data_IF_581663065379
#
_entry.id   IF_581663065379
#
_cell.length_a   1.000
_cell.length_b   1.000
_cell.length_c   1.000
_cell.angle_alpha   90.00
_cell.angle_beta   90.00
_cell.angle_gamma   90.00
#
_symmetry.space_group_name_H-M   'P 1'
#
loop_
_entity.id
_entity.type
_entity.pdbx_description
1 polymer ?
#
# COMPACT_ATOMS: atom_id res chain seq x y z
N UNK A 1 12.40 -23.94 -20.76
CA UNK A 1 13.01 -23.31 -19.68
C UNK A 1 14.32 -22.29 -20.56
N UNK A 2 15.32 -23.04 -21.45
CA UNK A 2 16.10 -21.92 -22.42
C UNK A 2 15.65 -20.94 -23.12
N UNK A 3 14.23 -20.30 -23.38
CA UNK A 3 13.81 -19.35 -23.76
C UNK A 3 13.75 -18.47 -22.74
N UNK A 4 13.20 -18.39 -21.48
CA UNK A 4 12.48 -17.62 -20.63
C UNK A 4 13.75 -16.51 -19.83
N UNK A 5 14.99 -17.29 -19.90
CA UNK A 5 15.88 -16.27 -19.56
C UNK A 5 15.85 -14.82 -20.63
N UNK A 6 16.05 -14.94 -22.07
CA UNK A 6 15.92 -13.97 -23.32
C UNK A 6 14.68 -13.52 -23.44
N UNK A 7 13.87 -14.26 -23.08
CA UNK A 7 12.36 -13.26 -23.08
C UNK A 7 12.20 -12.14 -21.83
N UNK A 8 12.57 -12.68 -21.22
CA UNK A 8 13.01 -11.91 -19.76
C UNK A 8 13.67 -10.76 -19.71
N UNK A 9 14.87 -10.71 -20.53
CA UNK A 9 15.71 -9.81 -20.71
C UNK A 9 15.06 -8.31 -21.89
N UNK A 10 14.46 -9.58 -22.93
CA UNK A 10 13.81 -8.69 -24.16
C UNK A 10 12.27 -7.35 -23.23
N UNK A 11 12.07 -8.15 -22.44
CA UNK A 11 10.61 -7.40 -21.51
C UNK A 11 11.06 -6.35 -20.88
N UNK A 12 12.36 -6.75 -19.69
CA UNK A 12 13.58 -5.51 -19.02
C UNK A 12 13.10 -4.40 -20.31
N UNK A 13 14.22 -4.95 -21.15
CA UNK A 13 14.35 -3.32 -22.21
C UNK A 13 13.09 -3.16 -23.10
N UNK A 14 11.91 -3.14 -22.40
CA UNK A 14 10.66 -3.07 -23.62
C UNK A 14 10.20 -1.93 -22.54
N UNK A 15 10.17 -2.33 -20.91
CA UNK A 15 9.19 -2.03 -20.24
C UNK A 15 9.74 -1.51 -18.88
N UNK A 16 10.70 -1.75 -18.45
CA UNK A 16 11.33 -1.29 -17.46
C UNK A 16 11.57 0.14 -17.41
N UNK A 17 11.28 0.85 -16.35
CA UNK A 17 11.02 2.43 -16.35
C UNK A 17 12.58 3.28 -15.96
N UNK A 18 13.80 2.40 -15.98
CA UNK A 18 15.13 2.57 -16.05
C UNK A 18 15.54 2.02 -16.91
N UNK A 19 15.92 2.47 -18.58
CA UNK A 19 16.56 1.79 -19.55
C UNK A 19 18.05 1.26 -19.22
N UNK A 20 18.69 2.20 -18.18
CA UNK A 20 20.02 1.90 -18.39
C UNK A 20 19.99 0.45 -17.44
N UNK A 21 19.18 0.23 -16.35
CA UNK A 21 19.74 -0.59 -15.24
C UNK A 21 18.53 -1.69 -16.25
N UNK A 22 17.87 -1.93 -16.98
CA UNK A 22 17.51 -2.94 -18.21
C UNK A 22 18.35 -3.49 -18.75
N UNK A 23 19.48 -2.75 -19.22
CA UNK A 23 20.39 -3.28 -19.93
C UNK A 23 21.28 -4.21 -19.19
N UNK A 24 22.09 -3.69 -18.04
CA UNK A 24 22.49 -4.51 -17.20
C UNK A 24 22.32 -5.63 -16.82
N UNK A 25 20.75 -5.90 -16.00
CA UNK A 25 19.76 -6.87 -15.93
C UNK A 25 20.29 -7.97 -16.94
N UNK A 26 19.58 -7.44 -18.50
CA UNK A 26 19.92 -8.31 -19.51
C UNK A 26 21.15 -9.10 -19.41
N UNK A 27 22.24 -8.16 -19.65
CA UNK A 27 23.67 -8.66 -19.80
C UNK A 27 23.78 -9.84 -18.02
N UNK A 28 23.38 -9.29 -17.08
CA UNK A 28 23.76 -10.20 -15.76
C UNK A 28 23.19 -11.62 -16.00
N UNK A 29 22.00 -11.86 -16.42
CA UNK A 29 20.67 -12.71 -16.21
C UNK A 29 21.54 -13.41 -17.51
N UNK A 30 21.91 -13.40 -18.58
CA UNK A 30 22.39 -13.84 -19.62
C UNK A 30 23.83 -14.34 -19.42
N UNK A 31 24.98 -13.84 -18.82
CA UNK A 31 26.07 -13.99 -18.21
C UNK A 31 25.95 -15.65 -17.35
N UNK A 32 24.70 -14.95 -16.03
CA UNK A 32 24.58 -16.15 -15.16
C UNK A 32 23.66 -17.59 -15.54
N UNK A 33 22.94 -17.43 -16.80
CA UNK A 33 22.83 -18.87 -17.56
C UNK A 33 23.58 -19.30 -18.37
N UNK A 34 24.39 -18.38 -18.75
CA UNK A 34 25.90 -19.15 -19.15
C UNK A 34 26.77 -19.62 -18.47
N UNK A 35 26.61 -19.33 -17.42
CA UNK A 35 27.47 -19.93 -16.09
C UNK A 35 26.71 -20.85 -15.57
N UNK A 36 25.25 -21.29 -16.14
CA UNK A 36 24.58 -22.55 -15.69
C UNK A 36 24.29 -22.69 -14.55
N UNK A 37 23.96 -21.37 -14.25
CA UNK A 37 23.27 -21.01 -12.65
C UNK A 37 21.66 -21.48 -12.50
N UNK A 38 21.03 -21.68 -13.37
CA UNK A 38 19.44 -21.56 -13.77
C UNK A 38 19.39 -23.56 -14.49
N UNK A 39 20.21 -24.04 -14.67
CA UNK A 39 20.46 -25.64 -15.40
C UNK A 39 19.67 -25.92 -14.13
N UNK A 40 19.05 -26.98 -14.88
CA UNK A 40 18.40 -28.36 -13.24
C UNK A 40 17.27 -27.98 -12.49
N UNK A 41 17.22 -26.79 -12.60
CA UNK A 41 15.91 -25.88 -11.29
C UNK A 41 14.49 -26.24 -12.03
N UNK A 42 13.42 -26.40 -11.33
CA UNK A 42 12.46 -26.44 -11.69
C UNK A 42 11.81 -25.30 -11.21
N UNK A 43 10.58 -24.82 -11.83
CA UNK A 43 10.22 -23.22 -12.59
C UNK A 43 10.37 -22.73 -10.77
N UNK A 44 9.67 -23.10 -9.71
CA UNK A 44 9.72 -22.58 -8.34
C UNK A 44 10.93 -21.95 -7.76
N UNK A 45 11.92 -23.25 -8.32
CA UNK A 45 13.44 -22.63 -8.01
C UNK A 45 13.58 -21.54 -9.04
N UNK A 46 13.84 -21.64 -10.40
CA UNK A 46 14.36 -20.94 -11.57
C UNK A 46 13.22 -19.27 -10.78
N UNK A 47 12.51 -19.27 -10.33
CA UNK A 47 11.48 -18.23 -10.38
C UNK A 47 12.35 -17.10 -8.63
N UNK A 48 12.71 -18.00 -7.80
CA UNK A 48 13.54 -17.50 -6.87
C UNK A 48 14.93 -17.25 -6.97
N UNK A 49 15.46 -17.93 -7.87
CA UNK A 49 17.27 -17.32 -8.59
C UNK A 49 17.18 -16.43 -9.41
N UNK A 50 16.05 -15.93 -10.44
CA UNK A 50 16.14 -15.25 -11.01
C UNK A 50 15.71 -13.85 -10.60
N UNK A 51 14.35 -14.10 -9.57
CA UNK A 51 14.32 -13.08 -8.83
C UNK A 51 15.62 -12.32 -7.87
N UNK A 52 16.55 -13.17 -7.28
CA UNK A 52 17.48 -12.64 -7.10
C UNK A 52 18.49 -11.86 -7.52
N UNK A 53 18.93 -12.38 -8.80
CA UNK A 53 19.34 -11.42 -9.67
C UNK A 53 19.12 -10.49 -10.31
N UNK A 54 17.34 -10.40 -10.58
CA UNK A 54 16.67 -9.29 -11.04
C UNK A 54 16.76 -8.26 -9.73
N UNK A 55 17.16 -8.36 -8.63
CA UNK A 55 16.90 -7.21 -7.68
C UNK A 55 18.22 -6.88 -7.23
N UNK A 56 19.68 -7.83 -7.39
CA UNK A 56 20.67 -7.28 -6.95
C UNK A 56 21.35 -6.17 -7.64
N UNK A 57 21.64 -5.45 -8.72
CA UNK A 57 21.17 -4.40 -8.89
C UNK A 57 20.74 -2.84 -8.66
N UNK A 58 19.32 -3.22 -8.64
CA UNK A 58 18.54 -1.75 -8.56
C UNK A 58 17.43 -2.11 -6.75
N UNK A 59 17.72 -3.62 -6.25
CA UNK A 59 17.10 -3.28 -4.98
C UNK A 59 15.31 -3.40 -5.02
N UNK A 60 14.81 -2.95 -6.31
CA UNK A 60 13.51 -3.33 -6.85
C UNK A 60 12.51 -3.98 -6.29
N UNK A 61 11.81 -3.94 -5.07
CA UNK A 61 11.17 -5.53 -4.37
C UNK A 61 9.87 -6.00 -5.51
N UNK A 62 9.01 -4.46 -6.31
CA UNK A 62 8.56 -5.21 -7.48
C UNK A 62 9.53 -5.87 -8.56
N UNK A 63 10.11 -5.89 -8.29
CA UNK A 63 10.79 -6.74 -10.17
C UNK A 63 11.29 -7.90 -9.37
N UNK A 64 10.41 -9.20 -10.28
CA UNK A 64 10.40 -10.71 -9.85
C UNK A 64 9.74 -11.74 -10.99
N UNK A 65 10.84 -12.63 -10.78
CA UNK A 65 10.02 -13.93 -11.67
C UNK A 65 9.22 -14.72 -10.51
N UNK A 66 7.63 -14.89 -11.11
CA UNK A 66 6.79 -15.15 -10.18
C UNK A 66 6.53 -16.81 -10.46
N UNK A 67 6.07 -17.61 -9.82
CA UNK A 67 5.85 -18.96 -10.40
C UNK A 67 4.43 -19.21 -9.83
N UNK A 68 3.43 -20.00 -10.55
CA UNK A 68 2.20 -20.19 -10.41
C UNK A 68 1.90 -21.68 -10.34
N UNK A 69 1.13 -22.39 -9.45
CA UNK A 69 0.81 -23.59 -9.69
C UNK A 69 0.17 -24.11 -10.47
N UNK A 70 -1.30 -22.93 -10.68
CA UNK A 70 -2.27 -23.24 -11.97
C UNK A 70 -1.29 -22.56 -13.31
N UNK A 71 -1.83 -23.30 -14.23
CA UNK A 71 -1.33 -22.10 -15.78
C UNK A 71 -1.80 -21.27 -15.79
N UNK A 72 -0.96 -20.40 -16.47
CA UNK A 72 -1.06 -18.80 -16.37
C UNK A 72 -1.74 -18.92 -17.54
N UNK A 73 -3.10 -18.19 -18.32
CA UNK A 73 -3.71 -18.13 -19.31
C UNK A 73 -2.50 -17.27 -20.62
N UNK A 74 -3.17 -17.92 -21.57
CA UNK A 74 -2.37 -17.22 -22.36
C UNK A 74 -2.55 -15.47 -23.36
N UNK A 75 -3.32 -15.12 -23.17
CA UNK A 75 -3.69 -14.03 -23.10
C UNK A 75 -3.08 -13.42 -21.95
N UNK A 76 -2.69 -11.85 -22.00
CA UNK A 76 -2.63 -11.15 -21.00
C UNK A 76 -3.96 -10.66 -20.69
N UNK A 77 -4.62 -11.63 -19.54
CA UNK A 77 -6.12 -11.90 -19.33
C UNK A 77 -6.50 -9.78 -19.71
N UNK A 78 -7.66 -10.48 -20.23
CA UNK A 78 -8.37 -9.06 -20.67
C UNK A 78 -8.84 -8.19 -19.43
N UNK A 79 -8.47 -6.74 -19.57
CA UNK A 79 -8.76 -6.40 -18.24
C UNK A 79 -9.87 -6.78 -17.22
N UNK A 80 -10.64 -7.06 -17.89
CA UNK A 80 -12.11 -7.82 -17.56
C UNK A 80 -11.86 -9.55 -16.93
N UNK A 81 -10.99 -9.72 -17.25
CA UNK A 81 -10.83 -10.92 -16.51
C UNK A 81 -9.47 -11.16 -15.31
N UNK A 82 -8.97 -10.06 -15.57
CA UNK A 82 -8.12 -9.37 -14.01
C UNK A 82 -8.89 -9.02 -13.39
N UNK A 83 -9.52 -8.28 -13.61
CA UNK A 83 -10.75 -7.11 -12.97
C UNK A 83 -12.20 -8.35 -11.97
N UNK A 84 -12.37 -9.93 -12.79
CA UNK A 84 -13.32 -10.73 -12.47
C UNK A 84 -11.75 -11.07 -10.85
N UNK A 85 -10.96 -11.71 -11.43
CA UNK A 85 -9.97 -12.60 -10.35
C UNK A 85 -9.81 -11.86 -8.74
N UNK A 86 -9.82 -9.98 -9.31
CA UNK A 86 -9.77 -9.15 -8.32
C UNK A 86 -11.66 -9.29 -7.37
N UNK A 87 -12.13 -8.83 -8.45
CA UNK A 87 -13.24 -9.03 -7.48
C UNK A 87 -13.78 -10.17 -6.92
N UNK A 88 -13.80 -10.96 -7.35
CA UNK A 88 -13.74 -12.88 -6.30
C UNK A 88 -13.09 -12.63 -5.06
N UNK A 89 -11.57 -12.26 -5.08
CA UNK A 89 -10.97 -11.55 -4.26
C UNK A 89 -11.30 -10.74 -3.11
N UNK A 90 -11.47 -9.58 -3.52
CA UNK A 90 -12.58 -8.64 -3.16
C UNK A 90 -13.50 -8.91 -2.36
N UNK A 91 -14.14 -9.18 -3.17
CA UNK A 91 -15.61 -10.16 -2.38
C UNK A 91 -14.91 -10.66 -0.86
N UNK A 92 -14.40 -11.73 -1.09
CA UNK A 92 -13.72 -13.13 0.25
C UNK A 92 -13.14 -12.07 1.36
N UNK A 93 -12.27 -10.88 0.56
CA UNK A 93 -12.20 -9.85 1.46
C UNK A 93 -12.84 -8.52 2.48
N UNK A 94 -13.82 -8.50 2.06
CA UNK A 94 -15.32 -7.47 2.19
C UNK A 94 -14.66 -5.94 1.57
N UNK A 95 -13.98 -6.37 0.34
CA UNK A 95 -13.52 -4.65 -0.49
C UNK A 95 -12.21 -4.35 0.12
N UNK A 96 -11.37 -5.17 0.96
CA UNK A 96 -10.23 -4.93 2.00
C UNK A 96 -10.87 -4.31 3.19
N UNK A 97 -12.21 -4.48 3.45
CA UNK A 97 -12.21 -3.36 4.55
C UNK A 97 -12.57 -4.83 5.93
N UNK A 98 -11.21 -5.29 6.59
CA UNK A 98 -10.91 -6.11 7.66
C UNK A 98 -11.40 -5.37 8.90
N UNK A 99 -11.73 -4.85 9.00
CA UNK A 99 -12.29 -4.11 10.13
C UNK A 99 -12.67 -2.16 9.78
N UNK A 100 -13.87 -2.50 10.44
CA UNK A 100 -14.49 -0.71 10.60
C UNK A 100 -15.21 -0.77 11.82
N UNK A 101 -14.85 0.01 12.95
CA UNK A 101 -15.40 0.28 14.60
C UNK A 101 -14.88 1.38 15.03
N UNK A 102 -16.24 1.75 15.91
CA UNK A 102 -15.66 2.79 16.56
C UNK A 102 -15.61 2.62 17.94
N UNK A 103 -14.31 2.81 18.15
CA UNK A 103 -13.39 2.48 19.72
C UNK A 103 -14.14 3.59 21.11
N UNK A 104 -13.45 2.64 21.97
CA UNK A 104 -13.91 3.84 23.38
C UNK A 104 -13.29 5.41 23.07
N UNK A 105 -14.37 6.36 23.12
CA UNK A 105 -13.69 7.79 23.40
C UNK A 105 -14.14 8.59 21.93
N UNK A 106 -15.12 7.53 21.42
CA UNK A 106 -15.51 7.92 19.77
C UNK A 106 -14.24 8.21 18.90
N UNK A 107 -13.33 7.50 19.00
CA UNK A 107 -12.34 6.96 17.68
C UNK A 107 -12.36 6.27 16.94
N UNK A 108 -12.63 6.36 15.52
CA UNK A 108 -12.75 5.62 14.23
C UNK A 108 -11.50 4.67 14.17
N UNK A 109 -11.35 3.04 13.73
CA UNK A 109 -10.85 2.32 13.58
C UNK A 109 -10.94 1.86 12.37
N UNK A 110 -10.38 2.17 10.94
CA UNK A 110 -10.49 1.44 9.44
C UNK A 110 -8.99 0.34 9.53
N UNK A 111 -9.16 -0.63 9.79
CA UNK A 111 -8.31 -1.45 8.95
C UNK A 111 -8.48 -1.79 7.10
N UNK A 112 -7.69 -1.52 6.63
CA UNK A 112 -7.60 -2.03 5.46
C UNK A 112 -6.79 -3.37 5.17
N UNK A 113 -6.99 -4.15 4.77
CA UNK A 113 -6.32 -5.57 4.64
C UNK A 113 -6.69 -6.64 3.78
N UNK A 114 -6.38 -7.29 2.62
CA UNK A 114 -4.63 -7.72 2.29
C UNK A 114 -4.76 -6.24 1.60
N UNK A 115 -5.04 -5.49 0.69
CA UNK A 115 -5.12 -5.09 -0.35
C UNK A 115 -6.48 -3.35 -0.28
N UNK A 116 -5.88 -2.34 -1.21
CA UNK A 116 -6.55 -1.40 -1.21
C UNK A 116 -6.97 -1.62 -2.82
N UNK A 117 -8.15 -2.50 -2.83
CA UNK A 117 -8.74 -3.11 -4.05
C UNK A 117 -9.21 -1.80 -4.88
N UNK A 118 -9.19 -2.20 -6.35
CA UNK A 118 -9.95 -1.18 -7.02
C UNK A 118 -11.29 -0.77 -6.83
N UNK A 119 -11.46 0.52 -7.03
CA UNK A 119 -12.62 1.23 -6.32
C UNK A 119 -14.00 0.42 -7.17
N UNK A 120 -14.04 0.20 -8.48
CA UNK A 120 -14.73 -0.69 -9.49
C UNK A 120 -15.06 -2.38 -8.64
N UNK A 121 -14.48 -2.67 -7.78
CA UNK A 121 -14.66 -3.90 -7.12
C UNK A 121 -15.09 -3.37 -5.62
N UNK A 122 -14.50 -2.38 -4.69
CA UNK A 122 -14.59 -2.70 -3.13
C UNK A 122 -14.92 -1.09 -3.09
N UNK A 123 -15.34 -0.12 -3.95
CA UNK A 123 -15.33 1.36 -3.59
C UNK A 123 -16.71 1.55 -2.85
N UNK A 124 -17.72 0.60 -3.27
CA UNK A 124 -18.97 0.46 -1.85
C UNK A 124 -18.48 0.63 -0.71
N UNK A 125 -18.00 -0.78 -0.05
CA UNK A 125 -17.19 -1.01 0.81
C UNK A 125 -16.34 -0.39 1.53
N UNK A 126 -15.16 0.30 1.05
CA UNK A 126 -14.53 1.51 1.20
C UNK A 126 -15.70 2.36 1.83
N UNK A 127 -16.56 2.92 0.90
CA UNK A 127 -17.04 4.43 1.37
C UNK A 127 -18.14 3.50 2.46
N UNK A 128 -18.89 2.17 2.53
CA UNK A 128 -19.42 2.65 3.73
C UNK A 128 -18.49 2.41 4.95
N UNK A 129 -17.75 2.15 4.62
CA UNK A 129 -16.29 2.39 5.82
C UNK A 129 -16.30 3.46 6.95
N UNK A 130 -16.17 4.52 5.78
CA UNK A 130 -15.47 5.83 6.03
C UNK A 130 -17.13 6.63 6.49
N UNK A 131 -18.03 6.10 6.06
CA UNK A 131 -19.54 6.76 6.06
C UNK A 131 -20.10 6.06 7.93
N UNK A 132 -19.35 5.12 8.47
CA UNK A 132 -19.57 4.79 9.42
C UNK A 132 -19.09 5.42 10.26
N UNK A 133 -17.34 5.89 10.01
CA UNK A 133 -16.88 6.75 10.75
C UNK A 133 -16.34 8.21 10.51
N UNK A 134 -17.63 8.47 9.85
CA UNK A 134 -17.53 9.88 9.42
C UNK A 134 -17.71 11.25 10.69
N UNK A 135 -18.46 10.77 11.33
CA UNK A 135 -19.10 11.19 12.76
C UNK A 135 -17.74 11.06 13.68
N UNK A 136 -16.68 10.35 14.04
CA UNK A 136 -15.66 9.63 14.97
C UNK A 136 -14.79 11.33 15.27
N UNK A 137 -14.27 11.25 16.24
CA UNK A 137 -13.28 12.48 16.82
C UNK A 137 -12.41 12.75 15.91
N UNK A 138 -11.95 11.37 16.24
CA UNK A 138 -10.85 11.17 15.46
C UNK A 138 -10.57 9.55 14.69
N UNK A 139 -9.26 9.41 14.17
CA UNK A 139 -9.70 8.46 13.03
C UNK A 139 -7.91 7.84 13.28
N UNK A 140 -8.43 6.32 13.62
CA UNK A 140 -6.72 5.52 13.05
C UNK A 140 -6.85 4.39 12.08
N UNK A 141 -6.34 4.87 10.85
CA UNK A 141 -5.95 3.75 10.04
C UNK A 141 -4.64 2.68 9.72
N UNK A 142 -5.48 1.59 10.10
CA UNK A 142 -4.54 0.55 10.46
C UNK A 142 -4.29 -0.58 8.89
N UNK A 143 -2.98 0.12 8.41
CA UNK A 143 -2.29 -0.51 7.15
C UNK A 143 -1.59 -1.48 7.56
N UNK A 144 -1.34 -2.01 8.88
CA UNK A 144 -0.40 -2.83 8.95
C UNK A 144 0.05 -4.54 8.52
N UNK A 145 -1.13 -4.86 8.22
CA UNK A 145 -1.58 -6.17 6.73
C UNK A 145 -1.88 -5.57 5.70
N UNK A 146 -1.32 -4.27 5.22
CA UNK A 146 -2.07 -3.76 3.69
C UNK A 146 -0.65 -4.33 2.52
N UNK A 147 -0.60 -4.66 1.74
CA UNK A 147 0.24 -5.84 0.98
C UNK A 147 0.52 -4.39 -0.60
N UNK A 148 -0.56 -3.55 -0.72
CA UNK A 148 -0.56 -3.12 -1.84
C UNK A 148 -1.93 -2.58 -2.23
N UNK A 149 -2.24 -2.11 -2.93
CA UNK A 149 -3.59 -1.78 -4.01
C UNK A 149 -3.46 -1.09 -5.07
N UNK A 150 -4.56 -0.87 -5.67
CA UNK A 150 -4.72 0.37 -6.82
C UNK A 150 -4.66 1.41 -6.71
N UNK A 151 -4.20 2.30 -7.32
CA UNK A 151 -4.14 3.61 -6.93
C UNK A 151 -4.80 4.67 -7.14
N UNK A 152 -6.18 4.32 -7.69
CA UNK A 152 -7.41 4.68 -7.92
C UNK A 152 -8.07 4.89 -6.61
N UNK A 153 -7.84 3.55 -5.53
CA UNK A 153 -8.15 3.24 -4.11
C UNK A 153 -7.69 4.43 -3.84
N UNK A 154 -6.66 3.90 -3.47
CA UNK A 154 -5.44 5.48 -2.73
C UNK A 154 -6.09 6.79 -2.85
N UNK A 155 -6.66 7.25 -4.30
CA UNK A 155 -6.99 8.55 -4.26
C UNK A 155 -8.54 8.48 -3.96
N UNK A 156 -9.24 7.58 -3.87
CA UNK A 156 -10.58 7.67 -2.93
C UNK A 156 -10.89 7.48 -1.40
N UNK A 157 -9.84 6.54 -1.09
CA UNK A 157 -9.82 6.52 0.15
C UNK A 157 -9.25 8.18 1.07
N UNK A 158 -7.63 8.51 0.30
CA UNK A 158 -7.61 10.07 0.23
C UNK A 158 -8.93 10.96 0.26
N UNK A 159 -9.39 10.61 -0.62
CA UNK A 159 -10.50 11.82 -0.90
C UNK A 159 -11.53 12.00 0.07
N UNK A 160 -11.95 10.63 1.22
CA UNK A 160 -12.87 11.47 2.22
C UNK A 160 -11.78 11.89 3.24
N UNK A 161 -10.58 11.98 3.55
CA UNK A 161 -9.72 12.75 4.58
C UNK A 161 -9.64 13.94 4.40
N UNK A 162 -10.27 14.82 2.82
CA UNK A 162 -9.74 16.05 2.44
C UNK A 162 -11.05 16.99 2.41
N UNK A 163 -10.93 18.12 2.35
CA UNK A 163 -12.09 19.24 2.26
C UNK A 163 -12.51 19.23 1.10
N UNK A 164 -13.37 20.23 0.27
CA UNK A 164 -14.11 20.63 -1.00
C UNK A 164 -12.87 20.35 -1.93
N UNK A 165 -11.76 21.02 -2.04
CA UNK A 165 -11.18 20.77 -2.94
C UNK A 165 -9.92 19.63 -3.04
N UNK A 166 -9.79 19.20 -4.44
CA UNK A 166 -8.90 18.09 -4.82
C UNK A 166 -7.47 17.96 -4.28
N UNK A 167 -6.59 16.64 -3.65
CA UNK A 167 -5.49 17.03 -3.38
C UNK A 167 -4.61 16.37 -4.25
N UNK A 168 -3.30 17.30 -5.04
CA UNK A 168 -2.20 16.45 -5.88
C UNK A 168 -1.66 15.15 -4.83
N UNK A 169 -2.02 14.08 -5.23
CA UNK A 169 -1.13 13.35 -4.73
C UNK A 169 0.29 12.50 -5.54
N UNK A 170 1.16 11.61 -5.07
CA UNK A 170 2.05 10.90 -5.88
C UNK A 170 1.58 10.59 -6.94
N UNK A 171 2.59 11.13 -8.04
CA UNK A 171 2.00 10.59 -9.49
C UNK A 171 2.99 9.38 -9.71
N UNK A 172 3.04 9.46 -11.42
CA UNK A 172 3.23 8.26 -12.17
C UNK A 172 4.25 8.91 -12.70
N UNK A 173 5.72 8.65 -12.82
CA UNK A 173 6.47 8.81 -14.06
C UNK A 173 7.11 7.52 -14.95
N UNK A 174 6.48 7.41 -16.22
CA UNK A 174 6.93 6.51 -16.75
C UNK A 174 8.33 7.02 -17.09
N UNK A 175 8.90 5.92 -18.33
CA UNK A 175 10.17 5.61 -18.95
C UNK A 175 10.52 7.27 -19.95
N UNK A 176 9.56 7.49 -19.81
CA UNK A 176 10.05 9.29 -20.58
C UNK A 176 9.61 10.12 -19.10
N UNK A 177 10.84 10.97 -18.52
CA UNK A 177 10.52 11.41 -17.63
C UNK A 177 9.68 12.74 -17.63
N UNK A 178 8.79 13.12 -19.34
CA UNK A 178 8.14 14.28 -19.86
C UNK A 178 6.73 13.81 -19.34
N UNK A 179 6.71 12.05 -19.14
CA UNK A 179 5.11 11.33 -19.13
C UNK A 179 5.12 11.21 -17.62
N UNK A 180 4.88 12.50 -16.95
CA UNK A 180 4.42 12.56 -15.48
C UNK A 180 2.91 12.69 -15.61
N UNK A 181 2.51 11.40 -15.27
CA UNK A 181 0.69 11.08 -15.09
C UNK A 181 0.90 11.25 -13.53
N UNK A 182 -0.07 12.44 -13.48
CA UNK A 182 -0.86 13.57 -12.17
C UNK A 182 -1.56 12.49 -10.94
N UNK A 183 -1.39 12.10 -10.28
CA UNK A 183 -2.89 11.59 -9.48
C UNK A 183 -3.87 12.42 -8.60
N UNK A 184 -4.58 12.61 -8.54
CA UNK A 184 -5.25 13.47 -7.63
C UNK A 184 -6.55 12.72 -6.67
N UNK A 185 -6.80 13.57 -5.55
CA UNK A 185 -7.88 12.57 -4.37
C UNK A 185 -9.22 12.93 -5.35
N UNK A 186 -9.78 11.58 -5.19
CA UNK A 186 -10.86 11.55 -5.53
C UNK A 186 -12.30 12.70 -5.28
N UNK A 187 -13.10 12.59 -5.66
CA UNK A 187 -14.36 13.13 -5.28
C UNK A 187 -15.36 11.96 -5.05
N UNK A 188 -16.07 11.95 -3.65
CA UNK A 188 -16.74 10.87 -3.10
C UNK A 188 -17.75 11.11 -2.40
N UNK A 189 -18.84 10.26 -2.72
CA UNK A 189 -20.05 11.02 -2.43
C UNK A 189 -20.26 10.54 -0.44
N UNK A 190 -21.28 11.61 -0.38
CA UNK A 190 -22.00 11.25 0.85
C UNK A 190 -20.46 11.79 1.99
N UNK A 191 -20.86 11.85 3.30
CA UNK A 191 -20.34 12.14 4.50
C UNK A 191 -18.79 12.19 4.16
N UNK A 192 -17.97 13.28 4.34
CA UNK A 192 -16.48 13.04 4.40
C UNK A 192 -16.29 12.62 5.82
N UNK A 193 -15.09 12.13 6.64
CA UNK A 193 -13.96 12.25 7.76
C UNK A 193 -13.67 14.03 7.42
N UNK A 194 -13.66 14.25 6.61
CA UNK A 194 -12.95 15.62 6.46
C UNK A 194 -11.00 16.57 6.48
N UNK A 195 -10.61 17.34 6.73
CA UNK A 195 -9.81 17.73 6.99
C UNK A 195 -9.07 18.19 8.44
N UNK A 196 -9.98 18.67 8.89
CA UNK A 196 -9.48 19.01 10.29
C UNK A 196 -9.67 18.32 11.23
N UNK A 197 -10.17 16.92 11.40
CA UNK A 197 -10.20 16.05 12.71
C UNK A 197 -8.71 14.73 12.30
N UNK A 198 -8.04 14.41 13.67
CA UNK A 198 -7.11 14.20 13.51
C UNK A 198 -6.75 12.98 12.77
N UNK A 199 -5.61 12.21 12.37
CA UNK A 199 -5.41 11.05 12.06
C UNK A 199 -4.01 10.26 11.71
N UNK A 200 -4.39 9.05 12.47
CA UNK A 200 -3.08 8.15 12.62
C UNK A 200 -3.24 7.03 11.75
N UNK A 201 -2.21 7.02 10.79
CA UNK A 201 -1.76 5.44 10.33
C UNK A 201 -1.10 4.34 10.69
N UNK A 202 -1.11 3.18 10.88
CA UNK A 202 -0.74 2.36 11.26
C UNK A 202 0.24 1.75 10.19
N UNK A 203 1.55 1.14 10.64
CA UNK A 203 2.19 0.54 9.60
C UNK A 203 3.07 -0.81 9.79
N UNK A 204 3.82 -1.38 9.13
CA UNK A 204 4.36 -2.29 9.93
C UNK A 204 5.70 -2.68 9.21
N UNK A 205 6.93 -3.67 9.06
CA UNK A 205 7.82 -4.13 8.01
C UNK A 205 6.91 -4.48 6.58
N UNK A 206 5.74 -4.99 6.82
CA UNK A 206 5.55 -5.92 5.57
C UNK A 206 4.38 -4.84 5.04
N UNK A 207 4.07 -3.73 5.40
CA UNK A 207 3.45 -2.94 4.96
C UNK A 207 3.86 -2.36 3.34
N UNK A 208 3.15 -2.26 2.28
CA UNK A 208 4.01 -2.07 1.16
C UNK A 208 2.94 -1.49 -0.41
N UNK A 209 3.83 -0.99 -1.11
CA UNK A 209 3.22 -0.78 -2.32
C UNK A 209 1.84 0.24 -2.26
N UNK A 210 0.37 0.04 -2.47
CA UNK A 210 -0.76 0.94 -2.84
C UNK A 210 -1.01 1.76 -0.91
N UNK A 211 -0.57 0.89 0.20
CA UNK A 211 -0.75 0.72 1.54
C UNK A 211 0.78 2.01 1.71
N UNK A 212 1.88 1.90 1.12
CA UNK A 212 2.73 2.76 1.39
C UNK A 212 2.22 4.14 0.89
N UNK A 213 1.55 4.48 -0.50
CA UNK A 213 1.24 5.48 -0.76
C UNK A 213 0.54 6.50 -0.17
N UNK A 214 -0.94 5.74 0.27
CA UNK A 214 -1.68 6.11 1.09
C UNK A 214 -1.09 7.14 2.55
N UNK A 215 -0.15 5.73 3.14
CA UNK A 215 0.51 6.48 4.19
C UNK A 215 1.64 7.91 4.07
N UNK A 216 2.46 7.67 2.96
CA UNK A 216 3.17 8.53 2.28
C UNK A 216 2.61 9.90 2.24
N UNK A 217 1.79 9.98 1.26
CA UNK A 217 1.29 11.18 1.10
C UNK A 217 0.29 11.92 2.12
N UNK A 218 -0.44 10.99 3.26
CA UNK A 218 -1.04 11.43 3.98
C UNK A 218 0.18 12.24 5.21
N UNK A 219 1.76 11.22 5.40
CA UNK A 219 2.52 11.34 6.25
C UNK A 219 2.96 12.85 5.52
N UNK A 220 3.47 12.88 4.37
CA UNK A 220 4.38 14.22 3.48
C UNK A 220 3.74 15.68 3.81
N UNK A 221 2.14 15.58 3.81
CA UNK A 221 1.47 16.69 4.01
C UNK A 221 1.03 16.75 5.35
N UNK A 222 1.33 16.02 6.32
CA UNK A 222 1.06 16.46 7.59
C UNK A 222 -0.55 16.31 8.03
N UNK A 223 -1.04 15.63 6.79
CA UNK A 223 -2.77 15.05 7.14
C UNK A 223 -2.89 14.25 8.32
N UNK A 224 -1.94 12.85 8.47
CA UNK A 224 -1.82 12.63 9.12
C UNK A 224 -0.28 11.62 9.88
N UNK A 225 -0.28 11.08 11.14
CA UNK A 225 1.24 11.27 11.78
C UNK A 225 1.17 9.33 11.46
N UNK A 226 2.45 8.80 11.56
CA UNK A 226 2.27 7.49 10.73
C UNK A 226 2.85 6.68 12.27
N UNK A 227 2.52 5.77 12.83
CA UNK A 227 2.40 4.77 14.20
C UNK A 227 3.00 3.53 13.82
N UNK A 228 4.17 2.98 14.03
CA UNK A 228 4.84 1.15 13.96
C UNK A 228 6.10 1.51 13.68
N UNK A 229 6.42 0.40 12.71
CA UNK A 229 7.27 0.33 11.94
C UNK A 229 7.58 1.02 10.85
N UNK A 230 8.82 1.24 9.95
CA UNK A 230 9.23 1.38 8.96
C UNK A 230 9.14 0.59 7.33
N UNK A 231 7.77 0.86 6.94
CA UNK A 231 7.45 0.37 5.77
C UNK A 231 8.57 -0.59 5.04
N UNK A 232 7.79 -1.31 4.01
CA UNK A 232 9.05 -2.72 3.22
C UNK A 232 9.11 -1.06 2.02
N UNK A 233 8.88 -0.31 1.47
CA UNK A 233 9.82 0.48 0.39
C UNK A 233 9.75 -0.07 -0.97
N UNK A 234 8.18 -0.06 -0.86
CA UNK A 234 8.24 -0.55 -3.24
C UNK A 234 7.66 0.95 -3.39
N UNK A 235 7.63 1.46 -4.10
CA UNK A 235 7.14 2.44 -4.31
C UNK A 235 6.90 2.46 -6.10
N UNK A 236 7.33 1.11 -7.09
CA UNK A 236 7.30 1.69 -8.38
C UNK A 236 6.01 0.36 -9.02
N UNK A 237 5.21 1.46 -9.55
CA UNK A 237 4.03 0.50 -10.24
C UNK A 237 4.66 -0.45 -10.80
N UNK A 238 3.92 -2.09 -11.46
CA UNK A 238 4.65 -2.62 -12.18
C UNK A 238 3.18 -3.58 -12.78
N UNK A 239 3.69 -3.82 -13.69
CA UNK A 239 2.68 -4.77 -14.74
C UNK A 239 3.30 -6.23 -14.99
N UNK A 240 2.49 -7.56 -15.53
CA UNK A 240 2.46 -8.62 -15.60
C UNK A 240 2.73 -9.05 -16.33
N UNK A 241 3.90 -9.95 -16.99
CA UNK A 241 3.77 -10.66 -18.50
C UNK A 241 4.48 -12.05 -17.79
N UNK A 242 3.40 -12.43 -18.86
CA UNK A 242 3.86 -13.92 -18.82
C UNK A 242 5.23 -14.55 -19.80
N UNK A 243 5.85 -15.47 -19.23
CA UNK A 243 6.73 -16.00 -19.82
C UNK A 243 7.21 -17.27 -20.51
N UNK A 244 6.33 -18.39 -19.90
CA UNK A 244 6.16 -19.26 -19.44
C UNK A 244 4.67 -19.97 -19.00
N UNK A 245 4.26 -21.09 -18.91
CA UNK A 245 3.37 -22.30 -18.82
C UNK A 245 2.59 -21.30 -16.98
N UNK A 246 3.59 -21.48 -16.63
CA UNK A 246 3.65 -21.15 -14.73
C UNK A 246 4.58 -19.98 -14.40
N UNK A 247 5.08 -19.08 -15.39
CA UNK A 247 6.09 -18.21 -14.94
C UNK A 247 5.36 -16.62 -15.31
N UNK A 248 4.82 -16.07 -14.63
CA UNK A 248 5.35 -14.51 -15.12
C UNK A 248 6.54 -13.23 -14.69
N UNK A 249 6.37 -12.59 -15.24
CA UNK A 249 7.72 -11.57 -14.89
C UNK A 249 6.50 -10.28 -14.12
N UNK A 250 7.43 -9.47 -13.09
CA UNK A 250 6.60 -8.57 -13.01
C UNK A 250 7.50 -7.64 -12.89
N UNK A 251 6.96 -6.42 -13.81
CA UNK A 251 8.14 -5.53 -13.94
C UNK A 251 7.69 -4.14 -14.17
N UNK A 252 8.50 -3.03 -12.94
CA UNK A 252 8.00 -1.72 -12.81
C UNK A 252 8.21 -0.69 -13.77
N UNK A 253 6.79 -0.73 -14.41
CA UNK A 253 6.72 0.53 -15.88
C UNK A 253 6.77 1.93 -15.39
N UNK A 254 6.41 1.85 -13.82
CA UNK A 254 6.51 3.62 -13.71
C UNK A 254 7.18 4.02 -12.65
N UNK A 255 7.46 4.83 -12.31
CA UNK A 255 8.12 5.29 -10.79
C UNK A 255 7.29 6.57 -10.19
N UNK A 256 7.06 6.00 -8.78
CA UNK A 256 5.85 7.25 -8.00
C UNK A 256 7.09 8.43 -7.48
N UNK A 257 6.21 9.73 -7.98
CA UNK A 257 6.99 11.01 -7.56
C UNK A 257 6.39 11.83 -7.17
N UNK A 258 6.45 12.08 -6.07
CA UNK A 258 6.22 13.44 -4.80
C UNK A 258 5.69 14.84 -5.93
N UNK A 259 4.51 15.41 -5.84
CA UNK A 259 4.35 16.44 -6.04
C UNK A 259 5.17 17.68 -5.34
N UNK A 260 5.36 17.07 -4.07
CA UNK A 260 6.48 18.13 -3.00
C UNK A 260 7.68 17.85 -2.96
N UNK A 261 7.95 16.69 -2.30
CA UNK A 261 9.33 16.66 -2.37
C UNK A 261 10.48 16.03 -3.84
N UNK A 262 9.64 15.87 -4.89
CA UNK A 262 10.12 15.28 -5.87
C UNK A 262 10.76 13.78 -5.84
N UNK A 263 10.71 13.19 -5.01
CA UNK A 263 11.08 11.83 -4.34
C UNK A 263 9.65 11.28 -4.10
N UNK A 264 10.76 9.50 -3.30
CA UNK A 264 9.21 8.91 -3.30
C UNK A 264 10.25 7.94 -2.03
N UNK A 265 9.03 6.56 -1.48
CA UNK A 265 9.64 5.41 -0.48
C UNK A 265 10.64 4.29 -1.27
N UNK A 266 10.68 4.00 -2.70
CA UNK A 266 11.43 3.07 -3.24
C UNK A 266 12.90 2.60 -2.39
N UNK A 267 12.60 1.23 -1.68
CA UNK A 267 14.40 0.93 -1.41
C UNK A 267 14.75 1.56 0.35
N UNK A 268 13.72 2.29 0.99
CA UNK A 268 13.70 3.07 2.01
C UNK A 268 13.05 3.24 3.36
N UNK A 269 11.42 3.24 2.69
CA UNK A 269 9.89 2.78 3.22
C UNK A 269 10.15 4.10 3.81
N UNK A 270 8.80 4.08 4.56
CA UNK A 270 8.28 5.22 5.40
C UNK A 270 8.56 5.41 6.46
N UNK A 271 9.63 6.59 7.52
CA UNK A 271 9.92 5.73 8.35
C UNK A 271 8.45 6.52 9.49
N UNK A 272 8.09 5.99 10.33
CA UNK A 272 7.31 6.49 11.60
C UNK A 272 7.41 7.76 12.04
N UNK A 273 6.50 8.54 12.31
CA UNK A 273 6.61 9.56 13.26
C UNK A 273 6.46 9.13 14.95
N UNK A 274 6.00 8.10 14.95
CA UNK A 274 6.31 7.48 16.31
C UNK A 274 6.29 5.85 16.25
N UNK A 275 7.92 5.54 16.39
CA UNK A 275 8.81 4.16 16.17
C UNK A 275 7.87 3.33 16.97
N UNK A 276 7.27 2.57 17.17
CA UNK A 276 7.18 1.47 18.12
C UNK A 276 6.45 0.48 17.32
N UNK A 277 7.28 -1.35 18.16
CA UNK A 277 6.37 -1.91 17.25
C UNK A 277 5.02 -2.34 16.46
N UNK A 278 4.85 -3.24 15.66
CA UNK A 278 3.25 -3.34 14.75
C UNK A 278 2.68 -3.67 15.60
N UNK A 279 2.79 -4.38 16.63
CA UNK A 279 2.05 -4.90 17.98
C UNK A 279 1.53 -3.55 18.47
N UNK A 280 2.49 -3.07 18.69
CA UNK A 280 2.14 -1.56 19.99
C UNK A 280 1.71 -0.44 19.46
N UNK A 281 1.55 -0.68 18.07
CA UNK A 281 0.99 0.72 16.99
C UNK A 281 -0.64 1.39 17.21
N UNK A 282 -1.28 -0.29 17.79
CA UNK A 282 -2.77 0.25 17.58
C UNK A 282 -2.86 0.86 18.94
N UNK A 283 -2.45 0.39 20.25
CA UNK A 283 -2.47 1.27 21.33
C UNK A 283 -1.74 2.49 21.31
N UNK A 284 -0.62 2.80 20.60
CA UNK A 284 0.31 3.86 20.65
C UNK A 284 -0.65 4.66 20.04
N UNK A 285 -1.06 4.67 19.21
CA UNK A 285 -2.09 5.43 18.11
C UNK A 285 -3.24 5.88 19.29
N UNK A 286 -4.27 4.50 19.84
CA UNK A 286 -5.32 4.76 20.44
C UNK A 286 -5.22 5.82 21.29
N UNK A 287 -4.32 5.84 22.54
CA UNK A 287 -3.80 6.81 23.39
C UNK A 287 -3.63 8.12 22.80
N UNK A 288 -2.93 8.51 21.65
CA UNK A 288 -2.67 9.50 20.99
C UNK A 288 -4.15 10.13 20.73
N UNK A 289 -5.23 9.59 19.75
CA UNK A 289 -6.58 9.72 19.94
C UNK A 289 -7.37 10.19 20.78
N UNK A 290 -7.45 9.24 22.12
CA UNK A 290 -8.19 9.63 23.46
C UNK A 290 -7.56 10.85 23.80
N UNK A 291 -5.85 11.55 23.85
CA UNK A 291 -5.78 12.47 24.48
C UNK A 291 -6.35 13.67 23.34
N UNK A 292 -6.41 13.44 21.91
CA UNK A 292 -7.20 14.38 21.09
C UNK A 292 -8.38 15.02 21.74
N UNK A 293 -9.04 13.71 21.58
CA UNK A 293 -10.28 13.62 22.00
C UNK A 293 -11.13 14.15 23.22
N UNK A 294 -10.09 14.09 24.05
CA UNK A 294 -9.96 15.03 25.67
C UNK A 294 -10.35 16.13 25.49
N UNK A 295 -8.92 16.93 24.60
CA UNK A 295 -8.56 18.27 24.38
C UNK A 295 -10.29 19.10 23.66
N UNK A 296 -10.87 18.20 23.56
CA UNK A 296 -12.13 18.79 22.71
C UNK A 296 -13.65 18.55 23.76
N UNK A 297 -12.75 19.02 24.85
CA UNK A 297 -13.61 19.36 26.03
C UNK A 297 -15.24 17.66 26.56
N UNK A 298 -15.45 18.47 27.77
CA UNK A 298 -16.50 17.32 28.34
C UNK A 298 -17.92 18.02 28.72
N UNK A 299 -18.23 18.54 28.20
CA UNK A 299 -19.75 19.33 28.58
C UNK A 299 -20.68 18.94 27.73
N UNK A 300 -21.77 18.69 28.07
CA UNK A 300 -23.22 18.11 27.47
C UNK A 300 -23.11 16.61 27.23
N UNK A 301 -23.68 16.23 25.60
CA UNK A 301 -23.03 14.67 25.42
C UNK A 301 -22.32 14.17 25.11
N UNK A 302 -21.29 15.05 24.90
CA UNK A 302 -19.84 14.65 25.45
C UNK A 302 -19.01 14.12 26.38
N UNK A 303 -19.56 14.32 27.16
CA UNK A 303 -19.28 14.16 28.80
C UNK A 303 -19.39 12.34 28.82
N UNK A 304 -20.25 12.00 27.88
CA UNK A 304 -20.14 10.37 27.91
C UNK A 304 -18.62 9.87 27.03
N UNK A 305 -18.29 10.66 26.02
CA UNK A 305 -17.43 10.74 25.41
C UNK A 305 -16.07 10.85 26.24
N UNK A 306 -16.16 11.82 26.89
CA UNK A 306 -14.70 12.00 27.52
C UNK A 306 -14.86 10.86 28.83
N UNK A 307 -15.80 10.40 29.39
CA UNK A 307 -15.46 9.44 30.35
C UNK A 307 -14.95 8.05 29.54
N UNK A 308 -15.62 7.24 28.63
CA UNK A 308 -15.63 6.60 27.82
C UNK A 308 -13.77 6.57 27.51
N UNK A 309 -13.09 7.75 27.04
CA UNK A 309 -11.57 8.18 26.66
C UNK A 309 -10.74 7.73 27.67
N UNK A 310 -10.96 8.54 29.26
CA UNK A 310 -10.31 8.69 30.22
C UNK A 310 -9.74 7.48 30.76
N UNK A 311 -11.61 6.50 30.94
CA UNK A 311 -11.13 4.83 30.88
C UNK A 311 -10.65 3.91 30.56
N UNK A 312 -10.32 4.48 29.04
CA UNK A 312 -9.97 3.41 28.14
C UNK A 312 -8.22 4.10 28.29
N UNK A 313 -7.85 5.35 28.53
CA UNK A 313 -6.65 5.61 28.48
C UNK A 313 -5.82 5.10 29.49
N UNK A 314 -6.42 5.53 30.70
CA UNK A 314 -5.78 4.20 31.97
C UNK A 314 -5.93 2.68 31.90
N UNK A 315 -6.53 2.13 31.48
CA UNK A 315 -6.28 0.91 30.19
C UNK A 315 -5.15 0.48 30.00
N UNK A 316 -4.77 1.66 29.28
CA UNK A 316 -3.64 1.33 28.22
C UNK A 316 -2.47 1.96 29.10
N UNK A 317 -2.20 2.18 30.33
CA UNK A 317 -1.10 2.57 31.05
C UNK A 317 -1.19 1.27 31.69
N UNK A 318 -2.27 1.03 32.36
CA UNK A 318 -2.03 -0.48 33.09
C UNK A 318 -1.49 -1.56 32.51
N UNK A 319 -2.31 -1.77 31.20
CA UNK A 319 -1.34 -2.99 30.23
C UNK A 319 0.15 -2.94 29.83
N UNK A 320 0.81 -1.33 29.66
CA UNK A 320 2.18 -0.82 29.58
C UNK A 320 2.99 -1.03 30.91
N UNK A 321 2.29 -1.10 31.83
CA UNK A 321 3.15 -1.37 33.34
C UNK A 321 3.29 -2.62 33.31
N UNK A 322 2.91 -3.91 33.26
CA UNK A 322 2.37 -5.15 32.87
C UNK A 322 3.71 -5.86 31.88
N UNK A 323 3.75 -4.93 30.73
CA UNK A 323 4.69 -5.61 29.95
C UNK A 323 5.70 -5.05 29.79
#
# INVERSE_FOLDING_TARGET
MNAVIPQIAKLLHEHYVFPEVAAELGDLLAARAAEGRYEGAGQARLAELVTADLQSVNGDLHLRLKHSEAELEEAHDDEETQLRQMAEWAGLACGGVAAAQRLPGNVGLLKIAPLLFPPAVAGDQVTAAFHLLASTDALILDLRECLGGDPNMVAWAYGFLTGPEPVQLTGMAHRDPADLHQLWSSHVPGPKFGPDKPVWVLTSAITFSGGEALSFDLQERGRAAVVGERTRGGAHPRQGFKVDTHLEVTIPTARSVSPISGGNWEGTGIAPDVPVAAADALPAAHRLALEAVLALGADGFRAQVAAEARQALAGLEHAAADS
#
